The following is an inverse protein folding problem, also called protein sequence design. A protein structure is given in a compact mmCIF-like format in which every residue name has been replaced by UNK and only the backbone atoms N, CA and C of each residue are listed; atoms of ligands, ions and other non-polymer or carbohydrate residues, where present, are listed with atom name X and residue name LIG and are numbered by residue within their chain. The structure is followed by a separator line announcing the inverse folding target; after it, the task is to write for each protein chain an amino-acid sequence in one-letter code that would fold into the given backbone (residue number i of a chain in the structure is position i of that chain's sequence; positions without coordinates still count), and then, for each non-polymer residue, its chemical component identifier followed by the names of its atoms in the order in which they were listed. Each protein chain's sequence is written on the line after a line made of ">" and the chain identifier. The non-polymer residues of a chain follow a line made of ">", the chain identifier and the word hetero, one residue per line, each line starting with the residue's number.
data_IF_756288095739
#
_entry.id   IF_756288095739
#
_cell.length_a   1.000
_cell.length_b   1.000
_cell.length_c   1.000
_cell.angle_alpha   90.00
_cell.angle_beta   90.00
_cell.angle_gamma   90.00
#
_symmetry.space_group_name_H-M   'P 1'
#
loop_
_entity.id
_entity.type
_entity.pdbx_description
1 polymer ?
#
# COMPACT_ATOMS: atom_id res chain seq x y z
N UNK A 1 19.75 22.06 25.92
CA UNK A 1 19.48 21.12 24.84
C UNK A 1 17.82 21.36 24.85
N UNK A 2 17.09 21.84 24.16
CA UNK A 2 16.26 21.64 24.41
C UNK A 2 15.52 19.99 23.68
N UNK A 3 15.00 19.31 24.76
CA UNK A 3 13.88 18.44 24.00
C UNK A 3 13.28 18.88 22.59
N UNK A 4 13.84 17.81 21.45
CA UNK A 4 13.29 17.74 20.38
C UNK A 4 11.91 17.34 20.43
N UNK A 5 10.85 18.30 20.61
CA UNK A 5 9.68 18.14 20.74
C UNK A 5 8.89 16.46 19.89
N UNK A 6 8.92 15.95 20.16
CA UNK A 6 8.19 14.26 20.18
C UNK A 6 7.52 15.02 18.95
N UNK A 7 7.71 14.06 17.23
CA UNK A 7 7.52 15.21 16.14
C UNK A 7 5.34 14.85 16.44
N UNK A 8 4.99 15.29 16.09
CA UNK A 8 3.18 15.93 16.44
C UNK A 8 2.79 14.80 15.15
N UNK A 9 1.79 14.04 15.91
CA UNK A 9 0.68 12.96 15.23
C UNK A 9 -0.41 13.43 15.05
N UNK A 10 -1.43 13.34 14.39
CA UNK A 10 -3.11 13.70 14.23
C UNK A 10 -3.62 12.52 14.08
N UNK A 11 -4.34 12.19 14.54
CA UNK A 11 -5.85 10.82 13.79
C UNK A 11 -6.74 12.09 13.43
N UNK A 12 -6.88 12.06 12.27
CA UNK A 12 -7.94 12.68 11.74
C UNK A 12 -8.88 11.72 11.18
N UNK A 13 -10.86 12.02 11.79
CA UNK A 13 -11.26 10.82 11.59
C UNK A 13 -12.66 11.29 11.70
N UNK A 14 -13.90 10.66 10.92
CA UNK A 14 -15.51 11.51 10.70
C UNK A 14 -15.76 11.21 11.90
N UNK A 15 -17.18 11.42 12.64
CA UNK A 15 -17.35 11.39 13.94
C UNK A 15 -18.55 10.50 13.78
N UNK A 16 -18.85 9.73 12.71
CA UNK A 16 -19.50 8.96 12.73
C UNK A 16 -18.99 7.37 12.94
N UNK A 17 -17.55 7.09 12.37
CA UNK A 17 -16.43 6.61 12.43
C UNK A 17 -15.86 6.08 13.92
N UNK A 18 -15.82 7.22 14.62
CA UNK A 18 -15.38 8.01 15.85
C UNK A 18 -16.29 6.66 16.70
N UNK A 19 -17.64 6.98 15.97
CA UNK A 19 -18.83 6.75 17.16
C UNK A 19 -19.16 5.39 16.92
N UNK A 20 -18.71 4.93 16.27
CA UNK A 20 -18.90 3.53 15.64
C UNK A 20 -18.30 2.41 16.15
N UNK A 21 -18.41 1.54 16.93
CA UNK A 21 -18.29 0.43 18.10
C UNK A 21 -17.28 -0.55 17.66
N UNK A 22 -17.26 -1.03 16.64
CA UNK A 22 -16.55 -2.05 16.39
C UNK A 22 -14.94 -0.88 15.72
N UNK A 23 -15.32 0.25 14.92
CA UNK A 23 -13.68 1.42 14.69
C UNK A 23 -13.48 1.69 15.97
N UNK A 24 -14.05 2.46 16.93
CA UNK A 24 -13.59 3.28 18.02
C UNK A 24 -12.34 2.37 18.66
N UNK A 25 -12.22 1.32 18.66
CA UNK A 25 -10.81 0.60 19.26
C UNK A 25 -9.83 1.24 18.27
N UNK A 26 -9.74 1.11 17.07
CA UNK A 26 -8.78 1.39 16.22
C UNK A 26 -8.20 2.68 15.96
N UNK A 27 -9.40 3.34 16.42
CA UNK A 27 -8.82 5.45 16.81
C UNK A 27 -7.92 5.39 17.93
N UNK A 28 -8.55 4.48 19.35
CA UNK A 28 -8.11 5.20 20.42
C UNK A 28 -6.80 3.89 20.92
N UNK A 29 -6.39 2.78 19.93
CA UNK A 29 -5.24 2.23 19.65
C UNK A 29 -4.20 3.15 19.19
N UNK A 30 -4.45 3.99 17.66
CA UNK A 30 -3.90 4.78 17.55
C UNK A 30 -3.06 5.86 18.09
N UNK A 31 -4.69 6.54 18.79
CA UNK A 31 -4.26 7.82 19.70
C UNK A 31 -2.98 7.65 20.51
N UNK A 32 -3.43 6.57 21.91
CA UNK A 32 -2.48 5.70 22.12
C UNK A 32 -0.78 5.80 21.94
N UNK A 33 -0.69 5.02 21.05
CA UNK A 33 0.20 4.41 19.99
C UNK A 33 1.19 5.70 20.15
N UNK A 34 0.59 7.02 19.67
CA UNK A 34 1.30 8.21 19.17
C UNK A 34 1.25 9.30 19.94
N UNK A 35 0.22 8.96 21.17
CA UNK A 35 0.13 10.44 21.72
C UNK A 35 -0.87 10.97 21.13
N UNK A 36 -1.91 11.01 20.02
CA UNK A 36 -2.23 11.44 18.78
C UNK A 36 -3.17 12.46 19.41
N UNK A 37 -2.91 13.84 18.57
CA UNK A 37 -3.88 14.91 19.08
C UNK A 37 -5.30 14.49 17.70
N UNK A 38 -6.55 14.54 18.32
CA UNK A 38 -7.91 13.71 17.59
C UNK A 38 -8.50 14.83 16.95
N UNK A 39 -9.03 14.72 15.37
CA UNK A 39 -9.28 15.65 14.78
C UNK A 39 -10.66 14.98 14.17
N UNK A 40 -11.69 15.54 14.50
CA UNK A 40 -12.84 14.87 14.04
C UNK A 40 -13.61 15.86 13.12
N UNK A 41 -14.23 15.43 11.91
CA UNK A 41 -15.50 15.74 10.77
C UNK A 41 -17.00 15.11 10.80
N UNK A 42 -17.36 16.26 10.71
CA UNK A 42 -19.21 15.77 10.56
C UNK A 42 -19.21 15.29 8.98
N UNK A 43 -18.83 15.95 7.60
CA UNK A 43 -19.18 15.62 6.30
C UNK A 43 -18.23 15.65 5.53
N UNK A 44 -16.80 16.34 5.74
CA UNK A 44 -15.96 16.39 4.91
C UNK A 44 -14.58 16.40 5.74
N UNK A 45 -13.44 15.42 5.34
CA UNK A 45 -11.88 16.06 5.84
C UNK A 45 -11.87 17.30 5.85
N UNK A 46 -12.14 18.43 4.78
CA UNK A 46 -12.02 19.84 5.06
C UNK A 46 -12.55 20.78 6.17
N UNK A 47 -13.20 20.40 6.66
CA UNK A 47 -13.53 20.71 8.43
C UNK A 47 -12.36 20.69 9.27
N UNK A 48 -11.16 19.45 9.03
CA UNK A 48 -10.10 19.14 9.77
C UNK A 48 -9.02 20.43 9.76
N UNK A 49 -8.84 21.52 8.32
CA UNK A 49 -7.87 21.78 7.92
C UNK A 49 -7.88 23.11 9.36
N UNK A 50 -8.49 23.63 9.72
CA UNK A 50 -8.07 24.54 10.69
C UNK A 50 -7.32 24.15 11.74
N UNK A 51 -7.29 22.76 11.72
CA UNK A 51 -7.29 21.86 13.20
C UNK A 51 -5.74 21.88 12.60
N UNK A 52 -5.46 21.33 11.89
CA UNK A 52 -4.08 20.50 11.16
C UNK A 52 -3.50 21.90 10.63
N UNK A 53 -3.72 22.84 10.27
CA UNK A 53 -2.55 24.00 10.51
C UNK A 53 -2.47 24.78 12.25
N UNK A 54 -3.43 24.59 13.03
CA UNK A 54 -2.54 24.74 14.42
C UNK A 54 -1.78 23.94 14.74
N UNK A 55 -2.05 22.70 14.31
CA UNK A 55 -1.30 21.55 14.67
C UNK A 55 0.08 21.60 14.43
N UNK A 56 0.03 21.67 13.07
CA UNK A 56 1.14 21.42 12.18
C UNK A 56 1.88 20.37 12.30
N UNK A 57 0.89 18.93 12.14
CA UNK A 57 1.54 17.91 12.48
C UNK A 57 2.51 17.54 11.27
N UNK A 58 3.81 17.00 11.98
CA UNK A 58 4.79 15.80 11.33
C UNK A 58 3.83 14.68 10.48
N UNK A 59 3.29 14.06 11.41
CA UNK A 59 2.06 12.96 10.45
C UNK A 59 0.78 12.91 10.77
N UNK A 60 -0.36 12.46 10.02
CA UNK A 60 -1.27 13.03 9.60
C UNK A 60 -1.44 11.47 9.18
N UNK A 61 -3.17 10.56 9.85
CA UNK A 61 -3.37 9.75 9.77
C UNK A 61 -5.20 9.75 9.65
N UNK A 62 -5.30 9.38 8.77
CA UNK A 62 -7.23 9.41 8.36
C UNK A 62 -7.44 8.02 8.42
N UNK A 63 -8.79 8.23 9.88
CA UNK A 63 -9.16 6.45 9.78
C UNK A 63 -10.25 6.70 9.48
N UNK A 64 -10.79 6.07 8.50
CA UNK A 64 -11.37 6.04 7.48
C UNK A 64 -12.02 4.41 6.76
N UNK A 65 -13.73 4.15 7.20
CA UNK A 65 -14.46 2.87 7.21
C UNK A 65 -14.01 2.54 5.51
N UNK A 66 -14.26 1.32 4.98
CA UNK A 66 -14.23 1.35 3.66
C UNK A 66 -15.24 2.09 2.36
N UNK A 67 -16.26 1.89 3.17
CA UNK A 67 -17.13 3.22 2.39
C UNK A 67 -16.87 4.45 2.35
N UNK A 68 -16.12 5.15 3.31
CA UNK A 68 -15.62 6.54 3.22
C UNK A 68 -14.19 6.76 2.35
N UNK A 69 -13.35 5.61 2.54
CA UNK A 69 -12.32 5.58 2.08
C UNK A 69 -12.32 5.60 -0.01
N UNK A 70 -13.36 6.59 -0.36
CA UNK A 70 -13.77 6.75 -1.98
C UNK A 70 -12.57 7.12 -2.69
N UNK A 71 -12.34 7.17 -3.72
CA UNK A 71 -11.62 8.12 -4.74
C UNK A 71 -11.83 9.76 -4.20
N UNK A 72 -12.66 10.17 -4.23
CA UNK A 72 -13.09 11.34 -3.45
C UNK A 72 -12.46 11.72 -2.34
N UNK A 73 -12.47 10.54 -1.15
CA UNK A 73 -11.88 11.23 -0.27
C UNK A 73 -10.42 10.99 -0.26
N UNK A 74 -9.90 10.12 -0.74
CA UNK A 74 -8.70 10.50 -1.30
C UNK A 74 -8.06 11.43 -2.03
N UNK A 75 -8.68 11.94 -2.87
CA UNK A 75 -8.71 13.24 -3.66
C UNK A 75 -8.69 14.44 -2.34
N UNK A 76 -9.44 14.57 -1.48
CA UNK A 76 -9.88 15.48 -0.50
C UNK A 76 -9.03 15.38 0.35
N UNK A 77 -8.33 14.13 0.82
CA UNK A 77 -7.18 14.17 1.79
C UNK A 77 -6.06 14.90 1.13
N UNK A 78 -5.84 14.35 0.06
CA UNK A 78 -4.47 15.01 -0.99
C UNK A 78 -4.74 16.68 -1.11
N UNK A 79 -5.45 17.20 -1.40
CA UNK A 79 -5.98 18.92 -1.46
C UNK A 79 -5.56 19.23 0.00
N UNK A 80 -5.71 18.65 0.98
CA UNK A 80 -6.30 19.00 2.31
C UNK A 80 -4.87 19.44 2.62
N UNK A 81 -3.93 18.38 2.44
CA UNK A 81 -2.54 18.32 3.03
C UNK A 81 -1.71 19.10 2.59
N UNK A 82 -2.12 19.91 1.40
CA UNK A 82 -1.58 20.92 0.74
C UNK A 82 -1.92 22.40 0.81
N UNK A 83 -2.38 22.35 2.17
CA UNK A 83 -3.05 23.75 2.44
C UNK A 83 -2.96 23.96 3.74
N UNK A 84 -2.16 23.86 4.61
CA UNK A 84 -1.44 23.66 6.02
C UNK A 84 -0.79 25.32 6.01
N UNK A 85 0.15 25.16 4.81
CA UNK A 85 0.72 26.65 4.90
C UNK A 85 0.55 27.35 3.66
N UNK A 86 0.98 28.20 3.09
CA UNK A 86 1.14 28.93 1.86
C UNK A 86 1.62 28.71 0.62
N UNK A 87 2.66 27.50 0.80
CA UNK A 87 3.18 26.65 -0.08
C UNK A 87 2.41 25.64 -0.98
N UNK A 88 2.73 25.31 -2.05
CA UNK A 88 1.50 24.50 -2.91
C UNK A 88 2.22 22.71 -2.62
N UNK A 89 3.25 22.21 -1.74
CA UNK A 89 3.65 21.63 -1.37
C UNK A 89 2.57 21.10 -0.16
N UNK A 90 2.81 19.10 0.22
CA UNK A 90 2.25 18.91 1.03
C UNK A 90 2.95 18.73 2.44
N UNK A 91 2.64 19.04 3.11
CA UNK A 91 2.91 19.72 4.56
C UNK A 91 2.76 18.65 5.40
N UNK A 92 2.34 17.62 5.24
CA UNK A 92 2.58 16.43 6.56
C UNK A 92 2.41 15.12 5.54
N UNK A 93 3.13 14.18 6.40
CA UNK A 93 3.18 12.79 5.91
C UNK A 93 1.81 12.07 6.43
N UNK A 94 0.96 11.76 5.34
CA UNK A 94 0.00 11.74 5.50
C UNK A 94 -0.67 9.80 4.94
N UNK A 95 -1.25 9.65 5.52
CA UNK A 95 -1.98 8.15 4.85
C UNK A 95 -3.07 7.85 5.35
N UNK A 96 -4.15 6.89 4.63
CA UNK A 96 -5.53 5.97 4.89
C UNK A 96 -5.15 4.98 5.67
N UNK A 97 -5.73 5.20 7.29
CA UNK A 97 -5.86 3.65 7.62
C UNK A 97 -7.23 3.34 7.28
N UNK A 98 -7.47 2.37 6.24
CA UNK A 98 -8.81 1.57 6.46
C UNK A 98 -8.73 0.06 6.44
N UNK A 99 -9.56 -0.96 6.37
CA UNK A 99 -9.05 -2.35 6.00
C UNK A 99 -10.61 -2.62 5.50
N UNK A 100 -10.07 -3.89 4.74
CA UNK A 100 -11.81 -5.05 4.68
C UNK A 100 -12.82 -4.66 5.99
N UNK A 101 -12.56 -5.03 7.19
CA UNK A 101 -13.57 -4.38 8.23
C UNK A 101 -12.70 -4.09 9.33
N UNK A 102 -13.19 -3.31 10.47
CA UNK A 102 -12.73 -3.18 11.61
C UNK A 102 -11.79 -3.77 12.01
N UNK A 103 -11.46 -5.25 12.00
CA UNK A 103 -11.12 -5.86 12.83
C UNK A 103 -9.94 -5.60 11.89
N UNK A 104 -9.55 -5.73 10.80
CA UNK A 104 -8.37 -5.51 9.66
C UNK A 104 -8.06 -4.38 9.70
N UNK A 105 -8.43 -3.61 10.20
CA UNK A 105 -7.57 -2.01 10.41
C UNK A 105 -7.53 -2.01 11.98
N UNK A 106 -7.97 -2.52 12.70
CA UNK A 106 -7.26 -2.71 14.46
C UNK A 106 -6.40 -3.61 14.06
N UNK A 107 -5.92 -4.52 13.38
CA UNK A 107 -4.72 -5.22 13.55
C UNK A 107 -3.14 -4.22 13.13
N UNK A 108 -3.79 -3.65 11.80
CA UNK A 108 -2.79 -2.81 11.26
C UNK A 108 -2.76 -2.16 11.90
N UNK A 109 -3.33 -1.26 12.67
CA UNK A 109 -3.44 -0.33 13.90
C UNK A 109 -2.26 -0.49 15.74
N UNK A 110 -2.56 -2.13 15.51
CA UNK A 110 -2.12 -2.79 16.77
C UNK A 110 0.17 -3.12 16.13
N UNK A 111 -0.04 -2.84 14.97
CA UNK A 111 1.63 -3.64 14.66
C UNK A 111 2.73 -2.60 15.05
N UNK A 112 3.38 -3.45 16.14
CA UNK A 112 4.37 -2.10 17.25
C UNK A 112 5.26 -2.13 16.57
N UNK A 113 5.96 -3.30 15.82
CA UNK A 113 7.18 -3.23 14.71
C UNK A 113 7.11 -2.34 13.96
N UNK A 114 8.24 -1.84 13.40
CA UNK A 114 8.35 -1.23 11.66
C UNK A 114 8.79 -2.38 10.96
N UNK A 115 8.17 -2.77 9.96
CA UNK A 115 8.03 -3.49 8.21
C UNK A 115 9.38 -3.41 7.78
N UNK A 116 10.35 -4.09 7.78
CA UNK A 116 11.43 -4.15 7.70
C UNK A 116 11.96 -4.84 6.10
N UNK A 117 12.31 -4.69 5.14
CA UNK A 117 12.45 -5.08 3.76
C UNK A 117 13.73 -5.96 3.98
N UNK A 118 13.57 -7.10 4.21
CA UNK A 118 14.81 -7.74 3.66
C UNK A 118 14.50 -9.33 2.34
N UNK A 119 13.35 -9.74 2.05
CA UNK A 119 12.94 -10.53 1.21
C UNK A 119 11.78 -9.94 0.18
N UNK A 120 12.12 -9.65 -0.77
CA UNK A 120 10.91 -9.52 -2.31
C UNK A 120 10.49 -10.09 -2.92
N UNK A 121 9.07 -10.21 -3.03
CA UNK A 121 8.17 -10.88 -4.03
C UNK A 121 7.62 -9.75 -5.36
N UNK A 122 8.17 -9.87 -6.60
CA UNK A 122 7.50 -9.57 -7.52
C UNK A 122 6.82 -10.15 -8.82
N UNK A 123 6.19 -9.41 -9.24
CA UNK A 123 5.45 -9.44 -10.74
C UNK A 123 5.95 -8.67 -11.76
N UNK A 124 7.00 -8.28 -11.48
CA UNK A 124 7.88 -6.88 -12.20
C UNK A 124 9.09 -6.77 -11.73
N UNK A 125 9.51 -6.16 -12.70
CA UNK A 125 11.40 -5.94 -12.42
C UNK A 125 12.00 -5.18 -11.11
N UNK A 126 12.83 -6.02 -10.34
CA UNK A 126 13.00 -4.84 -8.90
C UNK A 126 14.08 -5.03 -8.98
N UNK A 127 15.19 -4.02 -8.33
CA UNK A 127 16.43 -4.17 -7.98
C UNK A 127 16.96 -4.94 -6.79
N UNK A 128 17.03 -6.41 -7.29
CA UNK A 128 17.54 -7.16 -6.19
C UNK A 128 18.68 -7.12 -5.78
N UNK A 129 19.73 -6.54 -5.97
CA UNK A 129 20.72 -5.95 -5.32
C UNK A 129 20.81 -5.58 -4.64
N UNK A 130 19.96 -4.33 -4.14
CA UNK A 130 19.35 -3.56 -3.19
C UNK A 130 18.48 -4.61 -1.16
N UNK A 131 18.05 -5.79 -1.71
CA UNK A 131 17.49 -6.47 -1.13
C UNK A 131 18.98 -7.97 -0.82
N UNK A 132 17.94 -8.27 0.85
CA UNK A 132 18.75 -9.89 0.69
C UNK A 132 18.35 -10.74 -0.01
N UNK A 133 17.13 -11.31 0.15
CA UNK A 133 16.84 -12.26 -1.31
C UNK A 133 15.55 -11.71 -1.98
N UNK A 134 14.88 -12.15 -2.88
CA UNK A 134 13.84 -12.34 -3.59
C UNK A 134 13.59 -12.70 -4.84
N UNK A 135 12.60 -12.65 -5.63
CA UNK A 135 12.24 -13.26 -6.69
C UNK A 135 11.27 -12.29 -7.23
N UNK A 136 11.32 -11.78 -9.09
CA UNK A 136 10.68 -11.41 -9.85
C UNK A 136 10.34 -12.19 -11.35
N UNK A 137 9.00 -12.11 -11.36
CA UNK A 137 8.65 -12.69 -12.93
C UNK A 137 8.32 -11.66 -14.23
N UNK A 138 9.27 -11.43 -15.20
CA UNK A 138 9.18 -10.35 -16.07
C UNK A 138 7.76 -10.27 -16.53
N UNK A 139 7.19 -9.46 -16.59
CA UNK A 139 5.77 -8.60 -17.22
C UNK A 139 6.08 -8.91 -18.80
N UNK A 140 7.24 -8.38 -19.31
CA UNK A 140 7.36 -8.03 -20.68
C UNK A 140 7.74 -8.93 -21.57
N UNK A 141 8.57 -10.18 -20.76
CA UNK A 141 9.31 -11.15 -21.64
C UNK A 141 8.67 -12.90 -20.88
N UNK A 142 7.91 -13.01 -21.69
CA UNK A 142 7.56 -14.54 -21.18
C UNK A 142 8.55 -15.45 -20.99
N UNK A 143 8.22 -16.46 -20.15
CA UNK A 143 8.91 -17.51 -19.30
C UNK A 143 10.28 -17.26 -18.69
N UNK A 144 10.18 -15.62 -18.35
CA UNK A 144 11.34 -15.03 -17.34
C UNK A 144 11.22 -14.86 -15.74
N UNK A 145 12.17 -15.02 -15.53
CA UNK A 145 12.37 -15.12 -13.69
C UNK A 145 13.91 -14.65 -13.30
N UNK A 146 13.60 -13.97 -12.64
CA UNK A 146 15.24 -13.89 -11.89
C UNK A 146 14.84 -13.64 -10.23
N UNK A 147 16.30 -14.07 -9.76
CA UNK A 147 15.86 -14.76 -7.90
C UNK A 147 17.53 -14.43 -7.64
N UNK A 148 17.38 -13.81 -6.65
CA UNK A 148 18.18 -14.25 -5.56
C UNK A 148 17.97 -14.33 -4.20
N UNK A 149 19.27 -15.64 -3.61
CA UNK A 149 18.86 -15.97 -2.19
C UNK A 149 19.99 -15.25 -1.43
N UNK A 150 19.46 -15.24 -0.20
CA UNK A 150 20.46 -14.47 0.84
C UNK A 150 21.61 -15.17 1.00
N UNK A 151 22.56 -13.96 0.58
CA UNK A 151 24.00 -14.45 0.40
C UNK A 151 24.47 -14.65 -0.72
N UNK A 152 23.90 -14.92 -1.80
CA UNK A 152 23.67 -15.33 -2.65
C UNK A 152 23.77 -14.12 -4.41
N UNK A 153 24.17 -14.74 -5.64
CA UNK A 153 24.21 -14.30 -6.82
C UNK A 153 22.94 -14.09 -7.49
N UNK A 154 22.63 -13.31 -8.13
CA UNK A 154 21.24 -12.87 -8.53
C UNK A 154 21.49 -13.78 -9.87
N UNK A 155 20.91 -14.29 -10.25
CA UNK A 155 19.98 -15.53 -11.26
C UNK A 155 18.86 -15.36 -12.08
N UNK A 156 19.00 -15.27 -12.99
CA UNK A 156 17.77 -15.48 -14.10
C UNK A 156 17.60 -17.07 -14.65
N UNK A 157 16.30 -17.56 -14.60
CA UNK A 157 15.93 -18.98 -14.91
C UNK A 157 14.64 -18.64 -15.72
N UNK A 158 14.64 -20.25 -16.40
CA UNK A 158 13.38 -19.88 -17.36
C UNK A 158 12.62 -20.89 -16.64
N UNK A 159 11.06 -20.10 -16.72
CA UNK A 159 9.84 -20.95 -15.72
C UNK A 159 8.70 -21.03 -17.02
N UNK A 160 7.63 -21.84 -16.63
CA UNK A 160 6.34 -22.03 -17.27
C UNK A 160 5.85 -20.86 -17.63
N UNK A 161 5.14 -20.67 -18.84
CA UNK A 161 5.01 -19.68 -19.37
C UNK A 161 3.82 -18.52 -18.82
N UNK A 162 2.99 -19.39 -18.02
CA UNK A 162 2.20 -19.07 -17.33
C UNK A 162 2.48 -18.65 -16.10
N UNK A 163 2.92 -17.80 -15.31
CA UNK A 163 3.08 -17.66 -13.59
C UNK A 163 2.52 -17.59 -12.41
N UNK A 164 0.82 -17.53 -12.82
CA UNK A 164 0.24 -17.07 -11.93
C UNK A 164 -0.04 -17.80 -10.99
N UNK A 165 0.28 -19.36 -10.84
CA UNK A 165 0.59 -20.04 -9.62
C UNK A 165 1.73 -19.97 -8.76
N UNK A 166 2.82 -19.96 -9.72
CA UNK A 166 4.26 -19.59 -9.26
C UNK A 166 4.38 -18.07 -8.13
N UNK A 167 3.28 -16.81 -8.85
CA UNK A 167 3.04 -15.60 -8.11
C UNK A 167 2.29 -15.90 -6.96
N UNK A 168 1.35 -17.01 -7.12
CA UNK A 168 0.52 -17.40 -5.73
C UNK A 168 1.20 -17.60 -4.75
N UNK A 169 2.01 -19.01 -4.83
CA UNK A 169 3.01 -19.57 -4.39
C UNK A 169 3.79 -19.19 -3.59
N UNK A 170 4.57 -18.26 -4.35
CA UNK A 170 5.65 -16.82 -3.82
C UNK A 170 5.23 -15.97 -2.64
N UNK A 171 3.87 -15.47 -2.56
CA UNK A 171 3.28 -14.74 -1.73
C UNK A 171 3.04 -15.71 -0.69
N UNK A 172 2.13 -16.44 -0.35
CA UNK A 172 1.88 -17.14 0.71
C UNK A 172 2.77 -18.07 1.00
N UNK A 173 3.84 -19.06 0.43
CA UNK A 173 4.82 -19.61 1.25
C UNK A 173 6.52 -18.97 1.38
N UNK A 174 6.07 -18.70 -0.21
CA UNK A 174 7.72 -17.20 0.11
C UNK A 174 8.01 -16.18 0.88
N UNK A 175 6.49 -16.04 1.75
CA UNK A 175 6.96 -14.91 3.16
C UNK A 175 7.37 -13.68 2.42
N UNK A 176 7.00 -12.79 1.21
CA UNK A 176 8.22 -11.54 1.12
C UNK A 176 7.63 -10.28 1.77
N UNK A 177 8.22 -9.39 2.75
CA UNK A 177 8.12 -8.56 3.08
C UNK A 177 7.78 -7.33 2.25
N UNK A 178 8.26 -7.54 1.16
CA UNK A 178 7.68 -6.14 -0.05
C UNK A 178 7.14 -7.07 -1.26
N UNK A 179 5.75 -6.63 -1.87
CA UNK A 179 5.48 -7.56 -2.65
C UNK A 179 5.59 -5.93 -3.76
N UNK A 180 5.40 -6.45 -5.02
CA UNK A 180 5.51 -5.62 -6.09
C UNK A 180 4.75 -5.89 -7.43
N UNK A 181 3.97 -4.86 -8.06
CA UNK A 181 3.38 -5.01 -9.51
C UNK A 181 3.42 -3.86 -10.22
N UNK A 182 3.29 -4.45 -11.80
CA UNK A 182 2.76 -3.51 -12.35
C UNK A 182 1.98 -4.10 -13.48
N UNK A 183 1.59 -3.56 -14.98
CA UNK A 183 0.91 -4.17 -16.03
C UNK A 183 -0.71 -3.32 -15.62
N UNK A 184 -1.57 -3.91 -16.46
CA UNK A 184 -2.89 -3.50 -16.13
C UNK A 184 -3.51 -3.66 -15.39
N UNK A 185 -4.29 -3.22 -15.12
CA UNK A 185 -5.37 -3.53 -14.00
C UNK A 185 -6.51 -2.36 -13.38
N UNK A 186 -7.68 -3.33 -12.89
CA UNK A 186 -8.51 -2.31 -12.23
C UNK A 186 -8.58 -2.84 -11.11
N UNK A 187 -9.80 -2.16 -10.54
CA UNK A 187 -10.15 -1.98 -8.93
C UNK A 187 -10.49 -3.89 -8.83
N UNK A 188 -10.61 -4.18 -9.75
CA UNK A 188 -11.32 -5.84 -9.36
C UNK A 188 -9.98 -6.45 -9.56
N UNK A 189 -9.15 -6.48 -10.42
CA UNK A 189 -7.76 -7.63 -11.24
C UNK A 189 -7.18 -7.01 -11.79
N UNK A 190 -5.36 -7.48 -11.15
CA UNK A 190 -4.49 -7.37 -12.31
C UNK A 190 -4.27 -8.23 -13.18
N UNK A 191 -3.75 -7.73 -14.13
CA UNK A 191 -3.66 -9.09 -15.75
C UNK A 191 -1.69 -8.94 -15.84
N UNK A 192 -1.27 -10.09 -15.15
CA UNK A 192 -0.11 -10.47 -15.15
C UNK A 192 0.80 -10.67 -16.48
N UNK A 193 1.81 -10.09 -16.60
CA UNK A 193 1.98 -10.21 -18.09
C UNK A 193 1.28 -9.04 -18.80
N UNK A 194 2.41 -8.15 -19.20
CA UNK A 194 1.81 -6.76 -20.05
C UNK A 194 1.90 -7.17 -21.50
N UNK A 195 3.21 -7.97 -21.87
CA UNK A 195 3.35 -8.17 -23.04
C UNK A 195 2.68 -9.33 -23.97
N UNK A 196 2.12 -10.59 -22.80
CA UNK A 196 2.25 -11.84 -23.31
C UNK A 196 0.97 -12.39 -22.40
N UNK A 197 0.23 -13.31 -23.13
CA UNK A 197 -0.78 -14.10 -22.43
C UNK A 197 -0.56 -14.42 -21.27
N UNK A 198 -0.96 -14.01 -20.17
CA UNK A 198 -1.06 -14.90 -18.60
C UNK A 198 -1.88 -14.83 -17.98
N UNK A 199 -2.26 -15.42 -16.69
CA UNK A 199 -3.44 -14.94 -16.15
C UNK A 199 -3.86 -13.86 -15.49
N UNK A 200 -4.76 -13.75 -14.45
CA UNK A 200 -4.96 -12.88 -13.67
C UNK A 200 -4.78 -13.05 -12.24
N UNK A 201 -4.66 -12.13 -11.63
CA UNK A 201 -5.42 -12.18 -9.76
C UNK A 201 -6.43 -11.00 -9.72
N UNK A 202 -7.49 -11.60 -9.00
CA UNK A 202 -8.58 -11.06 -9.08
C UNK A 202 -9.24 -11.05 -7.41
N UNK A 203 -9.73 -10.27 -7.03
CA UNK A 203 -10.72 -10.49 -5.89
C UNK A 203 -12.21 -10.78 -5.58
N UNK A 204 -12.78 -10.75 -4.62
CA UNK A 204 -13.98 -11.03 -4.50
C UNK A 204 -14.33 -10.97 -2.94
N UNK A 205 -15.06 -10.26 -2.63
CA UNK A 205 -15.31 -10.14 -1.07
C UNK A 205 -14.46 -10.32 -0.19
N UNK A 206 -13.43 -9.58 -0.32
CA UNK A 206 -12.19 -9.52 0.39
C UNK A 206 -11.14 -10.88 0.27
N UNK A 207 -11.37 -12.08 -0.88
CA UNK A 207 -11.00 -12.91 -0.87
C UNK A 207 -10.08 -12.56 -2.53
N UNK A 208 -8.76 -12.74 -2.49
CA UNK A 208 -8.08 -12.75 -3.12
C UNK A 208 -7.25 -13.80 -3.95
N UNK A 209 -7.42 -14.14 -5.27
CA UNK A 209 -7.30 -15.29 -5.97
C UNK A 209 -6.47 -14.80 -7.35
N UNK A 210 -5.81 -16.25 -7.51
CA UNK A 210 -5.24 -16.22 -9.24
C UNK A 210 -5.94 -17.19 -9.97
N UNK A 211 -5.85 -16.53 -11.16
CA UNK A 211 -6.42 -17.26 -12.37
C UNK A 211 -5.77 -17.53 -13.47
N UNK A 212 -5.43 -18.61 -13.74
CA UNK A 212 -4.83 -18.73 -14.83
C UNK A 212 -5.30 -19.01 -16.06
N UNK A 213 -4.71 -19.03 -17.42
CA UNK A 213 -4.99 -19.01 -18.69
C UNK A 213 -5.64 -20.02 -19.17
N UNK A 214 -6.22 -21.64 -17.97
CA UNK A 214 -7.07 -22.88 -18.29
C UNK A 214 -8.25 -22.56 -17.53
N UNK A 215 -8.57 -20.87 -16.68
CA UNK A 215 -9.54 -21.16 -16.01
C UNK A 215 -9.32 -21.70 -14.22
N UNK A 216 -7.57 -22.73 -13.91
CA UNK A 216 -7.53 -22.83 -12.80
C UNK A 216 -7.66 -21.94 -11.90
N UNK A 217 -8.14 -21.82 -11.03
CA UNK A 217 -7.75 -21.00 -9.64
C UNK A 217 -6.97 -21.13 -8.11
N UNK A 218 -6.59 -20.39 -7.59
CA UNK A 218 -5.36 -20.61 -6.82
C UNK A 218 -5.34 -19.37 -5.27
N UNK A 219 -5.98 -19.64 -4.28
CA UNK A 219 -6.87 -18.74 -3.34
C UNK A 219 -5.12 -18.27 -2.85
N UNK A 220 -5.24 -16.42 -2.78
CA UNK A 220 -3.79 -15.92 -2.22
C UNK A 220 -4.57 -16.24 -0.61
N UNK A 221 -3.61 -16.73 0.39
CA UNK A 221 -3.58 -16.82 2.31
C UNK A 221 -2.43 -16.59 2.51
N UNK A 222 -1.92 -15.35 3.06
CA UNK A 222 -0.44 -15.26 3.39
C UNK A 222 -0.74 -14.25 4.31
N UNK A 223 -0.09 -14.87 5.63
CA UNK A 223 0.07 -14.13 6.99
C UNK A 223 0.92 -13.46 7.14
N UNK A 224 1.81 -13.77 6.57
CA UNK A 224 2.90 -12.72 6.72
C UNK A 224 3.11 -10.50 6.37
N UNK A 225 3.39 -10.11 7.74
CA UNK A 225 2.81 -8.90 7.30
C UNK A 225 3.74 -7.96 6.04
N UNK A 226 3.70 -7.35 5.29
CA UNK A 226 3.96 -6.94 4.14
C UNK A 226 3.52 -5.44 3.68
N UNK A 227 4.73 -4.62 2.68
CA UNK A 227 4.30 -3.35 1.95
C UNK A 227 3.89 -3.95 0.58
N UNK A 228 3.27 -3.44 -0.19
CA UNK A 228 2.49 -3.46 -1.61
C UNK A 228 2.23 -2.61 -1.85
N UNK A 229 3.32 -2.41 -2.86
CA UNK A 229 3.82 -1.09 -4.13
C UNK A 229 3.17 -1.58 -5.58
N UNK A 230 1.68 -1.58 -6.11
CA UNK A 230 1.39 -1.61 -7.47
C UNK A 230 1.85 -0.56 -8.12
N UNK A 231 3.07 -0.30 -8.85
CA UNK A 231 3.46 0.98 -8.87
C UNK A 231 2.96 1.31 -10.47
N UNK A 232 2.55 0.44 -11.29
CA UNK A 232 2.16 0.44 -12.64
C UNK A 232 1.09 0.01 -13.26
N UNK A 233 -0.05 0.16 -12.04
CA UNK A 233 -1.22 -0.69 -11.93
C UNK A 233 -2.12 0.50 -11.77
N UNK A 234 -3.13 0.49 -12.50
CA UNK A 234 -4.05 1.21 -12.47
C UNK A 234 -5.11 0.95 -11.76
N UNK A 235 -5.69 1.83 -10.51
CA UNK A 235 -7.19 2.16 -9.73
C UNK A 235 -6.47 0.87 -8.65
N UNK A 236 -5.79 0.20 -8.81
CA UNK A 236 -5.69 -0.45 -7.45
C UNK A 236 -5.69 -0.06 -6.37
N UNK A 237 -5.14 1.22 -5.98
CA UNK A 237 -5.56 1.83 -4.75
C UNK A 237 -7.12 2.25 -4.76
N UNK A 238 -7.96 2.35 -5.57
CA UNK A 238 -9.60 2.77 -6.04
C UNK A 238 -10.46 1.52 -4.91
N UNK A 239 -10.80 2.03 -3.75
CA UNK A 239 -11.86 1.19 -3.07
C UNK A 239 -13.36 1.77 -3.54
N UNK A 240 -13.99 0.94 -4.19
CA UNK A 240 -15.68 1.28 -4.72
C UNK A 240 -16.70 0.19 -4.21
N UNK A 241 -16.18 -0.77 -3.40
CA UNK A 241 -17.14 -1.70 -2.48
C UNK A 241 -16.20 -2.83 -2.11
N UNK A 242 -16.87 -4.06 -1.41
CA UNK A 242 -16.26 -5.20 -0.92
C UNK A 242 -15.21 -6.06 -1.51
N UNK A 243 -15.50 -5.74 -3.16
CA UNK A 243 -14.50 -6.53 -4.05
C UNK A 243 -13.57 -5.72 -4.57
N UNK A 244 -12.96 -4.44 -3.21
CA UNK A 244 -11.78 -3.96 -4.39
C UNK A 244 -10.62 -4.69 -3.47
N UNK A 245 -9.72 -4.63 -5.05
CA UNK A 245 -8.51 -5.36 -5.02
C UNK A 245 -7.17 -4.90 -3.57
N UNK A 246 -7.13 -3.43 -3.11
CA UNK A 246 -6.81 -2.74 -2.22
C UNK A 246 -7.35 -3.45 -0.75
N UNK A 247 -8.43 -3.68 -0.76
CA UNK A 247 -9.38 -4.68 0.73
C UNK A 247 -9.12 -6.05 0.49
N UNK A 248 -9.06 -6.48 -0.76
CA UNK A 248 -8.32 -8.05 -0.98
C UNK A 248 -7.20 -8.33 -0.12
N UNK A 249 -5.95 -7.35 -0.81
CA UNK A 249 -4.89 -7.33 -0.33
C UNK A 249 -4.22 -7.55 0.87
N UNK A 250 -5.21 -6.46 1.85
CA UNK A 250 -5.06 -6.63 3.26
C UNK A 250 -5.51 -7.63 3.94
N UNK A 251 -6.34 -7.83 3.48
CA UNK A 251 -7.51 -9.10 4.19
C UNK A 251 -6.54 -10.77 3.90
N UNK A 252 -6.68 -11.01 2.89
CA UNK A 252 -5.90 -12.17 2.36
C UNK A 252 -4.56 -12.17 2.20
N UNK A 253 -3.74 -11.05 1.82
CA UNK A 253 -2.52 -11.46 1.70
C UNK A 253 -1.68 -10.44 2.77
N UNK A 254 -2.13 -10.19 4.19
CA UNK A 254 -1.57 -9.24 5.40
C UNK A 254 -0.68 -8.32 4.86
N UNK A 255 -0.92 -7.50 3.47
CA UNK A 255 -1.00 -5.73 3.43
C UNK A 255 -0.93 -5.07 4.58
N UNK A 256 0.00 -4.12 5.07
CA UNK A 256 -0.14 -3.73 6.32
C UNK A 256 0.07 -2.05 5.85
N UNK A 257 0.98 -1.79 4.87
CA UNK A 257 0.97 -0.60 3.97
C UNK A 257 0.91 -0.65 2.40
N UNK A 258 0.40 -0.23 1.38
CA UNK A 258 0.59 0.33 0.44
C UNK A 258 0.29 1.52 -0.19
N UNK A 259 0.76 1.85 -1.27
CA UNK A 259 0.37 3.48 -2.34
C UNK A 259 -0.02 3.32 -3.83
N UNK A 260 -1.04 2.89 -3.97
CA UNK A 260 -1.78 2.60 -5.00
C UNK A 260 -2.45 4.15 -5.49
N UNK A 261 -2.74 3.78 -7.17
CA UNK A 261 -3.79 4.44 -7.42
C UNK A 261 -4.89 4.46 -7.61
N UNK A 262 -5.89 5.67 -7.19
CA UNK A 262 -7.21 5.90 -7.52
C UNK A 262 -7.82 6.43 -8.81
N UNK A 263 -7.31 6.16 -9.74
CA UNK A 263 -7.12 6.62 -11.24
C UNK A 263 -6.32 6.02 -12.07
N UNK A 264 -7.07 5.52 -13.05
CA UNK A 264 -5.91 5.33 -14.03
C UNK A 264 -4.47 5.88 -14.45
N UNK A 265 -3.51 5.67 -14.00
CA UNK A 265 -1.99 6.26 -14.80
C UNK A 265 -1.77 5.38 -15.97
N UNK A 266 -0.86 6.07 -16.61
CA UNK A 266 0.04 6.48 -17.69
C UNK A 266 1.50 5.68 -17.43
N UNK A 267 1.75 4.33 -17.88
CA UNK A 267 2.88 3.90 -17.59
C UNK A 267 3.63 3.51 -16.09
N UNK A 268 2.74 4.01 -15.41
CA UNK A 268 2.81 4.05 -14.02
C UNK A 268 3.46 5.42 -13.34
N UNK A 269 3.53 6.54 -14.08
CA UNK A 269 3.98 7.57 -14.01
C UNK A 269 3.51 7.91 -12.68
N UNK A 270 5.07 8.98 -11.54
CA UNK A 270 5.14 8.55 -10.35
C UNK A 270 4.91 7.70 -9.54
N UNK A 271 4.66 6.50 -9.81
CA UNK A 271 4.61 5.16 -8.93
C UNK A 271 5.95 4.77 -8.43
N UNK A 272 6.41 4.57 -10.02
CA UNK A 272 8.42 4.45 -10.28
C UNK A 272 8.90 4.78 -8.80
N UNK A 273 8.95 6.37 -8.76
CA UNK A 273 9.75 7.04 -7.60
C UNK A 273 9.86 6.75 -6.12
N UNK A 274 8.83 6.14 -6.09
CA UNK A 274 8.24 5.36 -4.79
C UNK A 274 9.59 4.00 -4.34
N UNK A 275 9.88 3.50 -5.49
CA UNK A 275 10.86 2.23 -5.93
C UNK A 275 12.22 3.07 -5.45
N UNK A 276 12.47 3.98 -6.61
CA UNK A 276 13.80 5.03 -5.93
C UNK A 276 14.32 5.47 -4.83
N UNK A 277 13.09 5.96 -3.89
CA UNK A 277 13.17 6.17 -2.41
C UNK A 277 13.18 5.36 -1.95
N UNK A 278 12.49 4.27 -1.85
CA UNK A 278 12.21 3.28 -1.21
C UNK A 278 12.91 1.89 -0.79
N UNK A 279 13.66 1.18 -2.38
CA UNK A 279 13.74 0.08 -2.76
C UNK A 279 15.50 0.55 -2.54
N UNK A 280 15.45 1.22 -3.53
CA UNK A 280 17.37 1.35 -4.32
C UNK A 280 17.69 2.29 -3.06
N UNK A 281 17.65 3.05 -2.10
CA UNK A 281 18.10 3.53 -1.33
C UNK A 281 17.82 3.02 0.17
N UNK A 282 17.57 1.65 0.63
CA UNK A 282 17.67 0.66 1.32
C UNK A 282 17.67 1.40 2.69
N UNK A 283 17.42 1.47 3.93
CA UNK A 283 17.97 1.97 5.31
C UNK A 283 17.50 3.68 5.21
N UNK A 284 17.21 4.31 4.41
CA UNK A 284 17.43 5.70 3.74
C UNK A 284 15.85 6.57 4.67
N UNK A 285 14.75 6.39 3.97
CA UNK A 285 13.29 6.20 3.92
C UNK A 285 12.96 5.77 4.71
N UNK A 286 11.36 5.85 5.51
CA UNK A 286 10.46 5.29 5.57
C UNK A 286 9.31 5.27 4.40
N UNK A 287 8.59 3.95 4.12
CA UNK A 287 7.54 4.48 3.09
C UNK A 287 6.89 5.56 3.17
N UNK A 288 6.16 6.03 4.00
CA UNK A 288 5.86 7.50 4.07
C UNK A 288 6.32 8.77 3.66
N UNK A 289 8.07 8.81 4.35
CA UNK A 289 8.87 9.54 3.89
C UNK A 289 8.98 8.96 2.45
N UNK A 290 9.14 8.22 1.50
CA UNK A 290 9.53 7.88 -0.08
C UNK A 290 7.91 8.23 -0.38
N UNK A 291 6.71 8.21 0.34
CA UNK A 291 5.62 8.54 -0.81
C UNK A 291 5.90 10.65 -0.34
N UNK A 292 6.36 10.97 1.05
CA UNK A 292 6.23 11.82 0.94
C UNK A 292 7.29 12.92 0.01
N UNK A 293 8.18 12.70 -0.52
CA UNK A 293 9.27 12.74 -1.28
C UNK A 293 8.73 12.68 -2.97
N UNK A 294 8.78 11.80 -2.97
CA UNK A 294 7.73 11.20 -4.19
C UNK A 294 6.59 12.47 -5.28
N UNK A 295 5.88 12.70 -3.62
CA UNK A 295 4.72 14.10 -3.88
C UNK A 295 5.23 15.48 -4.12
N UNK A 296 6.43 15.39 -3.25
CA UNK A 296 7.22 16.78 -3.47
C UNK A 296 7.73 17.43 -5.18
N UNK A 297 8.90 15.86 -5.32
CA UNK A 297 9.01 15.87 -6.47
C UNK A 297 8.16 16.49 -8.02
N UNK A 298 6.54 15.91 -7.56
CA UNK A 298 6.34 16.27 -8.43
C UNK A 298 5.05 17.50 -9.02
#
# INVERSE_FOLDING_TARGET
>A
MTDAAAASYVVAVSESTAAAPAWKPVVEKLTAKYKATVLMWKKDPDETLTGLQREMPRHTCFVARPEEATRAFVQTVHRLTRRLDDDPFTDTRWGILTGFDAANALAIATEEKPLVVHKVGSGTEVALDRCESGTWYCELRKSHMVQKDAGGSIEEKKVEPDTTKALVDLINTGAPDLWVTSGHATERDWMIGFRYRNGFWKSKAGQLFGEDTKGARFEVQSPNPKIYLPIGNCLMGHIDGPDAMALAFMKSAAVRQMAGYVLPTWYGYQGWGLLDYFVEQPGRFTLAESFHANNIAL
#
